data_IF_806769760182
#
_entry.id   IF_806769760182
#
_cell.length_a   1.000
_cell.length_b   1.000
_cell.length_c   1.000
_cell.angle_alpha   90.00
_cell.angle_beta   90.00
_cell.angle_gamma   90.00
#
_symmetry.space_group_name_H-M   'P 1'
#
loop_
_entity.id
_entity.type
_entity.pdbx_description
1 polymer ?
#
# COMPACT_ATOMS: atom_id res chain seq x y z
N UNK A 1 3.46 49.29 1.23
CA UNK A 1 3.97 47.96 0.65
C UNK A 1 2.92 46.67 1.00
N UNK A 2 2.26 46.72 -0.32
CA UNK A 2 0.94 45.53 -0.07
C UNK A 2 2.04 44.69 -0.54
N UNK A 3 1.85 43.10 0.36
CA UNK A 3 2.05 42.15 0.68
C UNK A 3 1.20 41.25 -0.24
N UNK A 4 1.46 40.74 -1.57
CA UNK A 4 0.63 40.02 -2.00
C UNK A 4 0.62 38.34 -1.26
N UNK A 5 0.05 37.76 -0.76
CA UNK A 5 -0.01 36.46 -0.27
C UNK A 5 -0.27 35.36 -1.40
N UNK A 6 0.63 34.80 -1.93
CA UNK A 6 0.15 34.02 -3.51
C UNK A 6 -0.11 32.37 -2.41
N UNK A 7 -1.39 32.12 -2.02
CA UNK A 7 -1.28 30.99 -1.72
C UNK A 7 -1.33 29.61 -2.71
N UNK A 8 -0.33 28.88 -3.00
CA UNK A 8 0.20 28.19 -4.19
C UNK A 8 0.11 26.46 -3.46
N UNK A 9 -1.08 26.00 -4.20
CA UNK A 9 -1.46 24.73 -3.54
C UNK A 9 -0.45 23.48 -4.84
N UNK A 10 0.00 22.54 -4.52
CA UNK A 10 1.06 21.73 -5.13
C UNK A 10 1.04 20.55 -5.09
N UNK A 11 -0.41 19.79 -6.07
CA UNK A 11 -0.59 18.42 -5.69
C UNK A 11 0.16 17.74 -6.87
N UNK A 12 0.94 16.96 -6.11
CA UNK A 12 1.95 15.80 -6.93
C UNK A 12 1.34 14.19 -7.13
N UNK A 13 1.42 13.74 -7.83
CA UNK A 13 0.76 12.51 -8.04
C UNK A 13 1.93 11.20 -8.27
N UNK A 14 2.02 10.17 -7.34
CA UNK A 14 3.22 9.14 -7.65
C UNK A 14 2.69 7.69 -7.33
N UNK A 15 3.10 7.21 -8.34
CA UNK A 15 3.14 5.61 -8.52
C UNK A 15 3.80 4.96 -7.13
N UNK A 16 3.08 4.32 -6.41
CA UNK A 16 3.49 2.96 -5.28
C UNK A 16 4.63 2.18 -6.46
N UNK A 17 5.71 1.47 -5.86
CA UNK A 17 6.33 0.33 -5.82
C UNK A 17 5.33 -0.96 -5.80
N UNK A 18 5.34 -1.69 -6.78
CA UNK A 18 4.50 -3.16 -6.63
C UNK A 18 4.79 -3.41 -5.28
N UNK A 19 3.49 -3.08 -4.66
CA UNK A 19 3.49 -3.31 -3.09
C UNK A 19 2.43 -4.62 -3.29
N UNK A 20 3.53 -5.62 -2.42
CA UNK A 20 2.48 -6.53 -1.48
C UNK A 20 1.11 -6.17 -1.05
N UNK A 21 0.23 -6.99 -1.95
CA UNK A 21 -1.47 -6.78 -1.33
C UNK A 21 -1.77 -7.21 -0.17
N UNK A 22 -1.06 -8.15 0.68
CA UNK A 22 -0.89 -8.55 2.25
C UNK A 22 -0.96 -7.83 2.93
N UNK A 23 0.07 -6.36 3.00
CA UNK A 23 0.18 -5.75 3.91
C UNK A 23 -0.11 -4.60 3.66
N UNK A 24 0.20 -3.43 4.93
CA UNK A 24 -0.95 -2.05 4.46
C UNK A 24 0.19 -1.61 4.14
N UNK A 25 -0.10 -0.22 3.56
CA UNK A 25 0.44 0.78 2.64
C UNK A 25 1.36 1.55 3.56
N UNK A 26 2.10 1.74 3.04
CA UNK A 26 3.73 2.92 3.92
C UNK A 26 4.41 3.88 2.92
N UNK A 27 4.62 4.78 3.59
CA UNK A 27 5.81 6.07 3.13
C UNK A 27 6.97 5.34 2.33
N UNK A 28 7.00 4.14 2.46
CA UNK A 28 8.41 3.30 1.76
C UNK A 28 8.11 2.65 0.87
N UNK A 29 6.90 2.87 0.11
CA UNK A 29 6.20 2.12 -0.53
C UNK A 29 6.20 3.21 -2.14
N UNK A 30 6.30 4.61 -1.77
CA UNK A 30 6.31 5.61 -2.66
C UNK A 30 7.25 5.86 -3.40
N UNK A 31 7.10 5.42 -4.89
CA UNK A 31 8.43 5.54 -5.68
C UNK A 31 8.76 7.01 -5.98
N UNK A 32 9.87 6.55 -6.10
CA UNK A 32 10.87 8.26 -6.29
C UNK A 32 11.92 8.61 -4.98
N UNK A 33 12.13 9.82 -5.09
CA UNK A 33 12.87 10.55 -4.04
C UNK A 33 11.92 10.92 -2.22
N UNK A 34 12.95 10.05 -1.62
CA UNK A 34 12.40 10.33 -0.33
C UNK A 34 11.96 11.88 0.28
N UNK A 35 12.41 12.70 -0.21
CA UNK A 35 12.69 14.31 -0.12
C UNK A 35 10.94 14.70 -0.46
N UNK A 36 10.85 14.26 -1.65
CA UNK A 36 9.40 14.61 -1.88
C UNK A 36 8.28 14.78 -1.08
N UNK A 37 8.71 12.98 -0.23
CA UNK A 37 7.98 13.17 1.01
C UNK A 37 8.00 14.23 2.28
N UNK A 38 9.03 14.13 2.14
CA UNK A 38 9.93 14.85 3.10
C UNK A 38 9.28 16.50 3.30
N UNK A 39 8.88 16.90 1.85
CA UNK A 39 8.94 18.29 1.72
C UNK A 39 7.70 18.26 1.77
N UNK A 40 6.49 17.13 1.47
CA UNK A 40 4.85 17.32 1.61
C UNK A 40 4.35 17.59 2.90
N UNK A 41 3.35 18.37 3.01
CA UNK A 41 2.57 18.50 4.32
C UNK A 41 1.96 17.48 4.53
N UNK A 42 1.47 16.94 3.47
CA UNK A 42 0.44 15.64 3.64
C UNK A 42 0.36 15.04 2.66
N UNK A 43 0.45 13.48 2.91
CA UNK A 43 0.93 12.15 2.07
C UNK A 43 -0.72 11.20 2.02
N UNK A 44 -1.41 11.22 1.13
CA UNK A 44 -2.17 9.79 1.42
C UNK A 44 -1.72 9.09 0.06
N UNK A 45 -2.23 7.65 0.25
CA UNK A 45 -2.23 6.75 -0.68
C UNK A 45 -3.91 6.11 -1.14
N UNK A 46 -3.71 5.72 -2.34
CA UNK A 46 -5.53 4.97 -2.61
C UNK A 46 -4.82 3.43 -2.65
N UNK A 47 -5.39 2.63 -2.14
CA UNK A 47 -5.00 1.38 -2.17
C UNK A 47 -5.89 0.25 -2.59
N UNK A 48 -5.93 -0.41 -3.46
CA UNK A 48 -6.94 -1.40 -4.07
C UNK A 48 -7.60 -2.32 -3.27
N UNK A 49 -8.94 -2.85 -3.35
CA UNK A 49 -9.36 -3.23 -1.82
C UNK A 49 -9.31 -5.22 -2.60
N UNK A 50 -9.52 -5.95 -1.69
CA UNK A 50 -9.65 -7.62 -2.28
C UNK A 50 -11.08 -8.28 -2.47
N UNK A 51 -11.95 -7.26 -1.78
CA UNK A 51 -13.37 -7.33 -1.61
C UNK A 51 -13.66 -7.32 -2.73
N UNK A 52 -13.96 -6.16 -3.34
CA UNK A 52 -14.09 -5.85 -5.01
C UNK A 52 -13.08 -5.35 -5.63
N UNK A 53 -13.18 -5.66 -7.08
CA UNK A 53 -12.62 -4.67 -7.71
C UNK A 53 -12.90 -3.05 -8.14
N UNK A 54 -13.53 -3.20 -7.51
CA UNK A 54 -14.25 -1.46 -7.65
C UNK A 54 -14.35 -0.65 -6.33
N UNK A 55 -13.24 -1.08 -5.48
CA UNK A 55 -13.78 -0.57 -3.81
C UNK A 55 -12.07 -0.42 -4.76
N UNK A 56 -11.81 0.78 -3.40
CA UNK A 56 -10.75 1.31 -3.15
C UNK A 56 -10.55 1.71 -1.81
N UNK A 57 -9.54 2.01 -1.44
CA UNK A 57 -9.18 2.48 0.02
C UNK A 57 -8.58 3.69 0.41
N UNK A 58 -8.86 4.92 0.38
CA UNK A 58 -7.84 6.13 1.05
C UNK A 58 -7.27 6.67 2.16
N UNK A 59 -6.29 5.99 2.21
CA UNK A 59 -5.35 6.17 3.37
C UNK A 59 -4.13 6.65 3.83
N UNK A 60 -4.54 8.30 5.02
CA UNK A 60 -3.37 9.24 5.55
C UNK A 60 -2.19 8.28 5.56
N UNK A 61 -0.81 8.99 4.56
CA UNK A 61 0.41 8.37 5.53
C UNK A 61 0.96 9.39 6.08
N UNK A 62 0.98 10.37 5.98
CA UNK A 62 1.34 11.40 6.45
C UNK A 62 0.58 13.29 6.98
N UNK A 63 0.59 13.63 7.94
CA UNK A 63 -0.22 15.01 8.13
C UNK A 63 1.30 15.61 8.88
N UNK A 64 1.07 17.36 8.65
CA UNK A 64 2.05 17.97 9.74
C UNK A 64 1.23 18.67 10.23
N UNK A 65 -0.07 19.24 9.98
CA UNK A 65 -0.67 20.25 10.44
C UNK A 65 -1.80 19.65 11.25
N UNK A 66 -2.14 18.50 11.38
CA UNK A 66 -3.33 17.58 12.19
C UNK A 66 -2.76 16.52 12.60
N UNK A 67 -3.62 15.87 13.43
CA UNK A 67 -3.49 14.56 13.88
C UNK A 67 -3.89 13.88 12.93
N UNK A 68 -3.61 12.51 12.50
CA UNK A 68 -3.69 11.57 11.54
C UNK A 68 -5.30 10.75 11.41
N UNK A 69 -6.47 11.68 10.69
CA UNK A 69 -7.68 10.70 11.30
C UNK A 69 -7.69 9.44 10.55
N UNK A 70 -7.68 9.33 9.33
CA UNK A 70 -7.53 8.66 8.19
C UNK A 70 -6.47 7.53 8.06
N UNK A 71 -6.46 6.45 9.34
CA UNK A 71 -4.78 6.08 9.26
C UNK A 71 -5.58 4.35 8.90
N UNK A 72 -4.40 3.49 9.55
CA UNK A 72 -4.55 1.86 9.12
C UNK A 72 -6.07 1.87 9.59
N UNK A 73 -6.56 2.50 10.95
CA UNK A 73 -7.71 1.65 11.88
C UNK A 73 -9.12 2.35 10.74
N UNK A 74 -9.01 3.35 10.13
CA UNK A 74 -9.70 4.18 9.86
C UNK A 74 -9.56 4.71 8.11
N UNK A 75 -9.30 4.20 7.37
CA UNK A 75 -9.35 4.23 5.71
C UNK A 75 -11.05 4.61 5.38
N UNK A 76 -10.73 5.70 4.65
CA UNK A 76 -12.22 5.79 4.03
C UNK A 76 -12.22 4.86 2.59
N UNK A 77 -13.42 4.08 2.49
CA UNK A 77 -13.53 3.28 1.47
C UNK A 77 -14.73 3.77 0.47
N UNK A 78 -14.11 3.64 -0.82
CA UNK A 78 -15.13 4.39 -1.57
C UNK A 78 -15.18 3.67 -2.84
N UNK A 79 -16.09 3.36 -3.66
CA UNK A 79 -16.66 2.82 -5.13
C UNK A 79 -16.13 3.41 -6.30
N UNK A 80 -15.48 2.86 -7.39
CA UNK A 80 -15.02 3.57 -8.49
C UNK A 80 -16.62 3.65 -9.16
N UNK A 81 -17.07 4.73 -9.82
CA UNK A 81 -18.35 4.58 -10.26
C UNK A 81 -18.10 5.52 -11.87
N UNK A 82 -18.61 5.10 -12.80
CA UNK A 82 -18.72 5.49 -13.96
C UNK A 82 -20.13 6.43 -14.08
N UNK A 83 -20.07 7.42 -14.39
CA UNK A 83 -21.54 8.28 -14.63
C UNK A 83 -21.05 8.73 -16.40
N UNK A 84 -21.89 8.15 -16.82
CA UNK A 84 -21.84 8.57 -18.49
C UNK A 84 -20.42 8.94 -18.96
N UNK A 85 -19.87 9.93 -19.22
CA UNK A 85 -18.08 10.10 -19.13
C UNK A 85 -17.54 10.48 -18.50
N UNK A 86 -17.87 10.54 -16.82
CA UNK A 86 -17.39 10.73 -15.85
C UNK A 86 -16.84 9.56 -15.06
N UNK A 87 -15.95 9.13 -14.33
CA UNK A 87 -15.04 8.68 -13.64
C UNK A 87 -15.05 9.09 -12.08
N UNK A 88 -15.54 8.94 -10.97
CA UNK A 88 -15.36 9.16 -9.88
C UNK A 88 -15.65 8.40 -8.80
N UNK A 89 -14.96 8.82 -7.09
CA UNK A 89 -14.79 8.08 -6.23
C UNK A 89 -16.22 8.32 -5.90
N UNK A 90 -16.95 7.42 -5.13
CA UNK A 90 -17.76 7.81 -4.22
C UNK A 90 -17.85 7.19 -3.07
N UNK A 91 -17.92 7.91 -2.01
CA UNK A 91 -17.91 7.34 -0.69
C UNK A 91 -18.71 5.93 0.01
N UNK A 92 -18.49 5.12 -0.02
CA UNK A 92 -19.13 3.91 0.72
C UNK A 92 -19.26 3.89 2.18
N UNK A 93 -18.17 4.02 3.21
CA UNK A 93 -17.71 3.68 4.40
C UNK A 93 -16.08 3.99 5.23
N UNK A 94 -16.29 3.95 6.30
CA UNK A 94 -14.94 3.75 6.81
C UNK A 94 -14.36 2.62 7.23
N UNK A 95 -13.62 2.28 7.40
CA UNK A 95 -13.19 0.53 7.79
C UNK A 95 -11.80 0.69 8.10
N UNK A 96 -11.74 -0.60 8.35
CA UNK A 96 -9.49 -1.08 8.72
C UNK A 96 -8.81 -1.59 7.53
N UNK A 97 -7.70 -0.57 6.94
CA UNK A 97 -6.97 -1.21 6.29
C UNK A 97 -7.03 -2.75 5.69
N UNK A 98 -6.69 -3.34 7.50
CA UNK A 98 -6.51 -5.40 6.90
C UNK A 98 -7.91 -5.77 6.33
N UNK A 99 -8.61 -5.08 6.21
CA UNK A 99 -10.34 -5.67 5.56
C UNK A 99 -10.32 -5.81 4.00
N UNK A 100 -8.93 -4.81 3.77
CA UNK A 100 -9.04 -4.54 2.04
C UNK A 100 -7.77 -5.40 1.68
N UNK A 101 -6.72 -5.91 2.70
CA UNK A 101 -5.64 -6.85 2.42
C UNK A 101 -5.67 -8.26 1.86
N UNK A 102 -5.14 -8.80 1.05
CA UNK A 102 -4.85 -9.80 0.72
C UNK A 102 -4.77 -10.90 1.99
N UNK A 103 -5.51 -11.77 2.61
CA UNK A 103 -5.54 -12.38 3.63
C UNK A 103 -4.88 -13.86 2.53
N UNK A 104 -3.40 -14.40 3.40
CA UNK A 104 -3.16 -15.87 2.85
C UNK A 104 -4.16 -16.80 3.73
N UNK A 105 -4.51 -17.95 3.74
CA UNK A 105 -4.89 -19.04 3.62
C UNK A 105 -4.16 -19.46 4.57
N UNK A 106 -4.06 -20.67 5.52
CA UNK A 106 -2.88 -21.52 6.21
C UNK A 106 -2.44 -22.05 5.06
N UNK A 107 -2.80 -22.87 4.12
CA UNK A 107 -2.73 -23.52 2.94
C UNK A 107 -1.99 -22.59 2.08
N UNK A 108 -2.50 -21.56 2.07
CA UNK A 108 -1.60 -20.69 0.44
C UNK A 108 -0.12 -20.13 1.35
N UNK A 109 -0.51 -19.93 2.32
CA UNK A 109 1.24 -20.19 2.95
C UNK A 109 1.90 -20.81 3.34
N UNK A 110 1.57 -22.38 3.63
CA UNK A 110 2.64 -23.35 3.97
C UNK A 110 2.61 -23.72 2.29
N UNK A 111 2.30 -23.41 1.27
CA UNK A 111 2.78 -23.64 -0.22
C UNK A 111 3.42 -22.68 -0.29
N UNK A 112 3.91 -21.66 -0.06
CA UNK A 112 4.63 -20.85 -0.24
C UNK A 112 5.65 -21.02 0.69
N UNK A 113 5.81 -21.80 2.13
CA UNK A 113 6.64 -21.62 2.72
C UNK A 113 7.56 -22.90 1.50
N UNK A 114 7.01 -23.82 1.47
CA UNK A 114 7.41 -24.97 0.76
C UNK A 114 7.84 -24.70 -0.31
N UNK A 115 7.54 -24.07 -1.24
CA UNK A 115 7.97 -23.65 -2.84
C UNK A 115 9.44 -23.05 -2.16
N UNK A 116 9.55 -21.83 -0.94
CA UNK A 116 10.56 -20.67 -0.53
C UNK A 116 11.75 -21.94 -0.40
N UNK A 117 11.48 -23.06 0.35
CA UNK A 117 12.52 -24.06 0.94
C UNK A 117 12.87 -24.94 -0.47
N UNK A 118 12.04 -25.05 -1.42
CA UNK A 118 12.88 -26.07 -2.89
C UNK A 118 13.81 -25.00 -3.46
N UNK A 119 13.55 -23.31 -3.57
CA UNK A 119 13.83 -22.65 -4.47
C UNK A 119 14.97 -22.67 -4.10
N UNK A 120 14.88 -22.23 -2.54
CA UNK A 120 16.39 -21.78 -1.65
C UNK A 120 17.10 -23.33 -1.49
N UNK A 121 16.65 -24.63 -1.84
CA UNK A 121 17.77 -25.65 -2.00
C UNK A 121 18.15 -25.95 -3.55
N UNK A 122 17.90 -25.51 -4.62
CA UNK A 122 17.95 -25.51 -5.87
C UNK A 122 18.94 -23.81 -6.08
N UNK A 123 19.16 -23.36 -4.99
CA UNK A 123 20.26 -22.38 -5.25
C UNK A 123 19.82 -20.76 -5.16
N UNK A 124 18.82 -20.88 -5.33
CA UNK A 124 18.47 -19.22 -5.47
C UNK A 124 18.65 -18.73 -4.26
N UNK A 125 18.69 -17.56 -4.31
CA UNK A 125 19.10 -15.90 -3.54
C UNK A 125 17.83 -16.10 -2.71
N UNK A 126 18.25 -15.38 -1.26
CA UNK A 126 16.23 -15.25 -0.72
C UNK A 126 16.23 -13.97 -1.22
N UNK A 127 16.89 -13.66 -2.12
CA UNK A 127 16.10 -11.40 -2.61
C UNK A 127 15.35 -12.60 -3.93
N UNK A 128 16.29 -13.44 -4.64
CA UNK A 128 15.49 -14.05 -5.76
C UNK A 128 13.79 -14.42 -5.16
N UNK A 129 14.40 -15.64 -4.57
CA UNK A 129 12.70 -16.29 -4.09
C UNK A 129 11.90 -14.90 -3.49
N UNK A 130 12.78 -14.11 -2.91
CA UNK A 130 11.47 -13.16 -2.29
C UNK A 130 10.68 -12.65 -3.44
N UNK A 131 11.42 -12.10 -4.46
CA UNK A 131 11.20 -11.55 -5.28
C UNK A 131 9.61 -12.17 -6.12
N UNK A 132 9.91 -13.42 -6.30
CA UNK A 132 9.61 -14.67 -7.27
C UNK A 132 7.59 -14.80 -6.22
N UNK A 133 8.26 -15.03 -5.24
CA UNK A 133 6.99 -15.06 -3.97
C UNK A 133 5.89 -14.19 -4.07
N UNK A 134 6.63 -12.92 -4.43
CA UNK A 134 5.79 -11.55 -4.30
C UNK A 134 5.83 -11.34 -2.73
N UNK A 135 6.82 -11.46 -1.84
CA UNK A 135 6.70 -11.53 -0.04
C UNK A 135 8.25 -10.72 -0.22
N UNK A 136 8.59 -10.17 1.37
CA UNK A 136 9.32 -9.20 1.81
C UNK A 136 11.02 -10.73 1.88
N UNK A 137 12.00 -9.95 1.72
CA UNK A 137 13.09 -10.94 2.00
C UNK A 137 13.47 -11.31 3.60
N UNK A 138 12.97 -10.49 4.29
CA UNK A 138 12.51 -10.84 5.78
C UNK A 138 11.76 -11.96 6.20
N UNK A 139 10.71 -11.81 5.57
CA UNK A 139 9.68 -13.10 5.33
C UNK A 139 10.12 -14.31 5.16
N UNK A 140 10.96 -14.19 3.93
CA UNK A 140 11.77 -15.75 3.27
C UNK A 140 12.78 -15.98 4.64
N UNK A 141 13.56 -15.54 5.04
CA UNK A 141 13.86 -15.66 6.33
C UNK A 141 13.49 -15.94 7.13
N UNK A 142 12.24 -15.52 7.65
CA UNK A 142 12.07 -15.94 8.79
C UNK A 142 11.48 -17.63 8.42
N UNK A 143 10.91 -18.12 7.11
CA UNK A 143 10.28 -19.22 7.07
C UNK A 143 11.41 -20.01 6.65
N UNK A 144 12.42 -19.58 6.14
CA UNK A 144 13.60 -21.14 6.35
C UNK A 144 14.36 -20.99 7.86
N UNK A 145 14.23 -20.27 8.82
CA UNK A 145 15.11 -20.43 10.06
C UNK A 145 13.77 -21.23 10.69
N UNK A 146 12.55 -21.03 10.68
CA UNK A 146 11.80 -21.34 11.65
C UNK A 146 10.98 -22.59 11.04
N UNK A 147 11.96 -23.82 10.15
CA UNK A 147 11.54 -24.33 9.23
C UNK A 147 12.17 -25.86 9.79
#
# INVERSE_FOLDING_TARGET
MICLFYCLTLILLEHTRKCDASRPITLNDIQGSKMKVNFADAVFAIGRSVKDPNLRYIKQLKVRSCELEYGYENVAVCEIRKDSNFIKFEFVAYGCESEHLKEFTQEEREDKVQAAREMFANGMSKRGIAKELGVTEGTIRYWLRNA
#
